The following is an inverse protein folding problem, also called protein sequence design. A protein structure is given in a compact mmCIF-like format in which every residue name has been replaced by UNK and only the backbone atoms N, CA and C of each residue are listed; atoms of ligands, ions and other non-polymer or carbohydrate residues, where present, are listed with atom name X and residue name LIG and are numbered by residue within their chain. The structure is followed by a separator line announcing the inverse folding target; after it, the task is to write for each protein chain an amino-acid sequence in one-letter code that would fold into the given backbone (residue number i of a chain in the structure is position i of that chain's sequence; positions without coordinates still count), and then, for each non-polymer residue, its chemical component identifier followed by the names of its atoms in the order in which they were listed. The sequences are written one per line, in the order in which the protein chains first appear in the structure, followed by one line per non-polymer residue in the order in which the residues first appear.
data_IF_555116271083
#
_entry.id   IF_555116271083
#
_cell.length_a   1.000
_cell.length_b   1.000
_cell.length_c   1.000
_cell.angle_alpha   90.00
_cell.angle_beta   90.00
_cell.angle_gamma   90.00
#
_symmetry.space_group_name_H-M   'P 1'
#
loop_
_entity.id
_entity.type
_entity.pdbx_description
1 polymer ?
#
# COMPACT_ATOMS: atom_id res chain seq x y z
N UNK A 1 15.43 -0.79 -13.10
CA UNK A 1 16.29 -1.42 -11.74
C UNK A 1 16.19 -2.88 -11.46
N UNK A 2 17.38 -3.73 -12.18
CA UNK A 2 17.47 -4.91 -11.71
C UNK A 2 16.93 -5.76 -10.31
N UNK A 3 18.15 -4.54 -9.69
CA UNK A 3 18.29 -4.77 -8.11
C UNK A 3 17.30 -4.07 -7.59
N UNK A 4 16.33 -3.94 -7.53
CA UNK A 4 15.20 -3.81 -6.81
C UNK A 4 14.05 -4.40 -7.33
N UNK A 5 14.23 -5.06 -5.51
CA UNK A 5 12.81 -6.48 -4.65
C UNK A 5 11.94 -5.51 -3.81
N UNK A 6 11.46 -4.30 -4.34
CA UNK A 6 10.51 -3.83 -3.72
C UNK A 6 11.00 -3.58 -2.46
N UNK A 7 9.70 -3.39 -1.51
CA UNK A 7 10.22 -2.90 0.11
C UNK A 7 9.86 -4.05 1.01
N UNK A 8 10.39 -4.42 1.98
CA UNK A 8 9.96 -5.10 2.95
C UNK A 8 8.78 -4.80 4.23
N UNK A 9 8.31 -5.55 5.22
CA UNK A 9 7.63 -5.81 5.56
C UNK A 9 5.86 -6.44 5.81
N UNK A 10 5.25 -5.93 6.70
CA UNK A 10 3.73 -6.27 7.38
C UNK A 10 3.29 -6.03 5.05
N UNK A 11 3.31 -5.10 4.75
CA UNK A 11 2.40 -4.76 3.65
C UNK A 11 3.77 -5.01 2.06
N UNK A 12 5.23 -5.58 2.82
CA UNK A 12 6.33 -5.67 1.68
C UNK A 12 5.92 -6.81 1.18
N UNK A 13 6.70 -6.73 0.27
CA UNK A 13 7.05 -8.21 -1.14
C UNK A 13 7.72 -8.65 -0.68
N UNK A 14 7.16 -10.37 -1.02
CA UNK A 14 7.84 -11.46 -0.15
C UNK A 14 9.43 -11.40 -0.75
N UNK A 15 10.04 -11.18 -1.65
CA UNK A 15 11.17 -11.56 -2.20
C UNK A 15 11.70 -10.29 -1.34
N UNK A 16 11.53 -9.25 -1.24
CA UNK A 16 12.21 -8.03 0.01
C UNK A 16 12.35 -8.31 1.57
N UNK A 17 11.39 -9.39 1.70
CA UNK A 17 11.08 -9.87 3.16
C UNK A 17 12.21 -10.99 3.21
N UNK A 18 12.14 -11.90 2.41
CA UNK A 18 13.39 -13.07 2.31
C UNK A 18 14.57 -12.51 2.23
N UNK A 19 15.08 -11.45 1.09
CA UNK A 19 16.50 -10.50 1.42
C UNK A 19 16.48 -9.96 2.82
N UNK A 20 15.75 -9.47 3.66
CA UNK A 20 15.67 -8.77 4.36
C UNK A 20 16.16 -9.70 5.78
N UNK A 21 15.54 -11.07 5.50
CA UNK A 21 15.80 -11.85 6.53
C UNK A 21 17.34 -12.90 6.49
N UNK A 22 17.82 -12.73 5.42
CA UNK A 22 19.25 -12.75 4.75
C UNK A 22 20.00 -12.27 5.40
N UNK A 23 20.14 -11.40 5.31
CA UNK A 23 21.01 -9.99 5.17
C UNK A 23 22.02 -9.93 6.71
N UNK A 24 22.99 -9.84 6.58
CA UNK A 24 24.22 -9.57 7.37
C UNK A 24 24.00 -8.04 7.57
N UNK A 25 24.04 -7.61 6.61
CA UNK A 25 24.00 -5.54 6.32
C UNK A 25 22.83 -5.15 5.85
N UNK A 26 21.99 -4.01 7.04
CA UNK A 26 21.11 -3.38 6.34
C UNK A 26 21.56 -1.69 6.91
N UNK A 27 21.63 -1.25 5.83
CA UNK A 27 21.74 0.46 5.44
C UNK A 27 20.08 1.11 5.09
N UNK A 28 20.12 1.43 6.22
CA UNK A 28 18.31 2.09 6.26
C UNK A 28 18.88 3.44 5.51
N UNK A 29 18.68 4.42 4.76
CA UNK A 29 18.95 5.52 4.23
C UNK A 29 17.49 6.24 4.27
N UNK A 30 17.37 7.38 5.35
CA UNK A 30 16.01 8.37 5.42
C UNK A 30 14.66 7.45 5.81
N UNK A 31 15.41 6.03 6.53
CA UNK A 31 13.85 5.68 6.72
C UNK A 31 14.47 5.65 8.22
N UNK A 32 12.63 5.67 8.94
CA UNK A 32 12.38 6.15 10.28
C UNK A 32 12.34 4.60 11.10
N UNK A 33 12.16 2.96 10.58
CA UNK A 33 12.42 1.78 10.98
C UNK A 33 10.79 1.57 11.46
N UNK A 34 9.87 2.02 10.93
CA UNK A 34 8.95 1.69 11.23
C UNK A 34 8.44 0.00 11.47
N UNK A 35 7.30 0.45 12.14
CA UNK A 35 7.08 -1.19 12.62
C UNK A 35 6.52 -1.73 11.47
N UNK A 36 5.53 -0.98 10.71
CA UNK A 36 5.58 -2.02 9.23
C UNK A 36 6.55 -2.50 8.61
N UNK A 37 7.60 -1.51 8.01
CA UNK A 37 8.74 -1.66 6.90
C UNK A 37 9.68 -2.98 7.90
N UNK A 38 9.37 -3.11 9.09
CA UNK A 38 10.46 -3.93 10.06
C UNK A 38 9.37 -5.30 9.93
N UNK A 39 8.32 -5.29 9.86
CA UNK A 39 8.15 -6.29 10.28
C UNK A 39 7.42 -6.73 11.48
N UNK A 40 7.41 -5.76 12.00
CA UNK A 40 7.17 -5.45 13.63
C UNK A 40 8.71 -6.32 14.05
N UNK A 41 9.96 -6.10 13.47
CA UNK A 41 11.33 -6.46 13.62
C UNK A 41 11.55 -7.50 13.55
N UNK A 42 10.84 -8.75 13.08
CA UNK A 42 10.78 -9.95 12.70
C UNK A 42 11.48 -10.07 11.19
N UNK A 43 11.04 -9.35 10.41
CA UNK A 43 11.50 -9.60 8.95
C UNK A 43 13.42 -9.50 8.91
N UNK A 44 14.13 -8.76 9.55
CA UNK A 44 15.64 -8.95 9.89
C UNK A 44 16.30 -10.00 10.79
N UNK A 45 15.72 -11.44 10.48
CA UNK A 45 15.74 -12.30 10.73
C UNK A 45 17.59 -13.30 11.13
N UNK A 46 18.61 -12.56 9.83
CA UNK A 46 19.96 -13.08 10.51
C UNK A 46 19.91 -12.67 11.46
N UNK A 47 20.37 -13.65 12.68
CA UNK A 47 21.24 -13.06 13.96
C UNK A 47 22.95 -12.11 14.06
N UNK A 48 23.30 -12.54 13.22
CA UNK A 48 24.51 -11.50 12.82
C UNK A 48 24.26 -9.99 12.01
N UNK A 49 23.64 -9.75 11.89
CA UNK A 49 23.03 -8.34 11.13
C UNK A 49 23.96 -7.44 12.15
N UNK A 50 23.78 -6.08 11.31
CA UNK A 50 24.48 -5.11 11.16
C UNK A 50 23.45 -3.94 10.76
N UNK A 51 23.18 -3.12 11.57
CA UNK A 51 22.20 -1.75 11.18
C UNK A 51 23.43 -0.61 11.08
N UNK A 52 22.76 0.02 9.64
CA UNK A 52 23.49 1.37 9.04
C UNK A 52 22.21 2.32 9.48
N UNK A 53 22.39 3.56 10.04
CA UNK A 53 21.25 4.47 9.41
C UNK A 53 21.56 5.77 8.98
N UNK A 54 21.33 6.19 8.05
CA UNK A 54 21.70 7.33 7.80
C UNK A 54 20.27 7.96 8.13
N UNK A 55 20.51 9.60 8.41
CA UNK A 55 19.08 10.43 9.04
C UNK A 55 19.84 11.08 9.51
N UNK A 56 18.48 12.43 9.03
CA UNK A 56 18.53 13.91 9.74
C UNK A 56 17.88 13.88 11.29
N UNK A 57 17.23 13.01 11.71
CA UNK A 57 17.43 12.93 12.98
C UNK A 57 17.94 11.90 13.75
N UNK A 58 18.55 12.46 14.89
CA UNK A 58 19.80 11.41 15.78
C UNK A 58 19.05 10.04 16.32
N UNK A 59 17.26 10.45 16.70
CA UNK A 59 16.93 9.19 17.19
C UNK A 59 16.66 8.16 16.07
N UNK A 60 16.68 8.71 14.96
CA UNK A 60 16.42 7.34 14.05
C UNK A 60 17.77 6.95 13.48
N UNK A 61 18.66 7.80 13.45
CA UNK A 61 19.73 7.28 12.97
C UNK A 61 20.29 6.50 14.30
N UNK A 62 20.35 6.27 15.30
CA UNK A 62 20.89 5.29 16.60
C UNK A 62 19.50 4.28 16.78
N UNK A 63 18.32 4.15 16.01
CA UNK A 63 17.21 3.07 16.42
C UNK A 63 17.48 1.45 16.36
N UNK A 64 17.53 0.91 17.55
CA UNK A 64 17.71 -0.50 17.76
C UNK A 64 19.79 -0.66 17.45
N UNK A 65 19.89 0.32 18.54
CA UNK A 65 21.52 0.21 18.15
C UNK A 65 22.46 0.70 16.84
N UNK A 66 21.77 0.78 15.72
CA UNK A 66 22.89 0.88 14.96
C UNK A 66 23.72 2.11 14.40
N UNK A 67 24.68 1.73 13.76
CA UNK A 67 25.36 2.46 13.51
C UNK A 67 24.78 3.56 12.53
N UNK A 68 24.71 4.74 13.75
CA UNK A 68 24.39 6.05 12.89
C UNK A 68 25.12 7.13 12.01
N UNK A 69 24.35 7.88 11.40
CA UNK A 69 25.26 8.84 10.40
C UNK A 69 23.87 9.98 10.73
N UNK A 70 24.36 11.01 11.57
CA UNK A 70 23.24 12.32 11.07
C UNK A 70 23.62 13.17 9.87
N UNK A 71 22.63 12.77 9.02
CA UNK A 71 23.08 13.90 7.37
C UNK A 71 22.07 13.66 7.18
N UNK A 72 22.27 14.76 5.68
CA UNK A 72 21.63 14.68 4.51
C UNK A 72 21.72 13.40 3.99
N UNK A 73 20.81 12.58 3.49
CA UNK A 73 20.78 11.36 2.38
C UNK A 73 21.57 11.82 1.10
N UNK A 74 21.25 12.64 0.56
CA UNK A 74 21.83 13.05 -0.67
C UNK A 74 23.26 13.33 -0.34
N UNK A 75 23.83 14.32 0.33
CA UNK A 75 25.08 14.50 0.59
C UNK A 75 25.71 13.51 1.21
N UNK A 76 25.47 12.77 2.52
CA UNK A 76 26.11 11.33 2.75
C UNK A 76 25.96 10.04 1.68
N UNK A 77 25.17 9.86 0.57
CA UNK A 77 25.42 8.92 -0.51
C UNK A 77 26.76 9.38 -1.45
N UNK A 78 26.38 10.84 -2.07
CA UNK A 78 27.88 11.37 -2.94
C UNK A 78 29.19 11.37 -1.89
N UNK A 79 29.37 11.28 -0.57
CA UNK A 79 30.21 10.95 0.25
C UNK A 79 30.92 9.46 0.16
N UNK A 80 29.98 8.75 0.13
CA UNK A 80 30.06 7.16 -0.13
C UNK A 80 30.31 6.85 -1.28
N UNK A 81 29.67 7.26 -2.65
CA UNK A 81 30.04 7.17 -3.76
C UNK A 81 31.58 7.55 -4.48
N UNK A 82 31.64 8.86 -3.41
CA UNK A 82 33.10 9.38 -3.73
C UNK A 82 34.46 7.97 -3.15
N UNK A 83 33.94 7.91 -1.94
CA UNK A 83 34.78 7.04 -1.05
C UNK A 83 35.27 5.58 -2.02
N UNK A 84 34.01 4.86 -2.65
CA UNK A 84 34.35 3.74 -3.73
C UNK A 84 34.82 3.99 -5.26
N UNK A 85 34.99 5.34 -5.35
CA UNK A 85 35.66 5.71 -6.31
C UNK A 85 37.22 5.85 -5.67
N UNK A 86 37.57 6.05 -5.20
CA UNK A 86 38.93 6.41 -4.36
C UNK A 86 39.47 5.11 -3.56
N UNK A 87 38.64 3.83 -4.49
CA UNK A 87 38.86 2.42 -3.54
C UNK A 87 39.06 2.17 -1.88
N UNK A 88 37.81 3.01 -1.43
CA UNK A 88 38.14 2.80 0.05
C UNK A 88 37.43 1.06 0.46
N UNK A 89 37.24 0.71 -0.47
CA UNK A 89 36.96 -0.71 0.22
C UNK A 89 38.04 -1.78 -1.01
N UNK A 90 38.96 -1.27 -1.04
CA UNK A 90 40.39 -2.20 -2.04
C UNK A 90 39.90 -3.09 -2.70
N UNK A 91 39.85 -4.43 -2.44
CA UNK A 91 39.74 -5.51 -3.31
C UNK A 91 38.26 -6.33 -3.16
N UNK A 92 37.43 -5.88 -1.99
CA UNK A 92 36.59 -6.34 -1.83
C UNK A 92 35.77 -5.83 -2.71
N UNK A 93 34.90 -7.16 -3.37
CA UNK A 93 33.84 -6.97 -4.12
C UNK A 93 32.23 -8.55 -3.27
N UNK A 94 30.78 -7.94 -3.85
CA UNK A 94 30.19 -8.44 -3.28
C UNK A 94 29.09 -9.34 -4.04
N UNK A 95 28.97 -10.39 -4.25
CA UNK A 95 27.92 -10.75 -5.61
C UNK A 95 26.19 -9.40 -5.52
N UNK A 96 25.99 -9.84 -6.55
CA UNK A 96 25.10 -9.05 -6.57
C UNK A 96 23.73 -10.29 -6.24
N UNK A 97 22.71 -9.95 -5.58
CA UNK A 97 21.12 -10.93 -5.19
C UNK A 97 20.94 -11.09 -6.50
N UNK A 98 20.22 -12.82 -6.12
CA UNK A 98 19.67 -13.08 -7.46
C UNK A 98 18.43 -12.36 -7.86
N UNK A 99 19.08 -12.50 -9.08
CA UNK A 99 17.91 -11.45 -10.26
C UNK A 99 16.70 -12.28 -10.85
N UNK A 100 16.74 -13.34 -10.45
CA UNK A 100 15.68 -14.43 -10.29
C UNK A 100 14.82 -14.62 -9.63
N UNK A 101 14.53 -14.02 -8.79
CA UNK A 101 14.09 -13.79 -7.26
C UNK A 101 12.70 -12.87 -7.97
N UNK A 102 13.62 -11.54 -8.34
CA UNK A 102 12.69 -10.04 -8.50
C UNK A 102 11.70 -10.56 -9.95
N UNK A 103 12.27 -11.41 -10.85
CA UNK A 103 11.32 -11.78 -12.21
C UNK A 103 10.54 -12.60 -11.59
N UNK A 104 10.35 -13.78 -10.76
CA UNK A 104 9.59 -14.38 -9.75
C UNK A 104 8.22 -13.74 -9.72
N UNK A 105 8.88 -12.67 -8.62
CA UNK A 105 8.17 -11.48 -7.94
C UNK A 105 6.96 -10.80 -8.94
N UNK A 106 7.51 -10.34 -10.20
CA UNK A 106 7.06 -9.63 -11.20
C UNK A 106 6.16 -10.94 -11.89
N UNK A 107 6.03 -11.67 -11.98
CA UNK A 107 5.51 -12.94 -12.64
C UNK A 107 4.23 -13.21 -12.05
N UNK A 108 4.18 -13.25 -10.57
CA UNK A 108 3.06 -13.87 -9.70
C UNK A 108 2.36 -12.54 -9.72
N UNK A 109 2.89 -11.20 -9.35
CA UNK A 109 2.12 -9.84 -9.32
C UNK A 109 1.58 -9.62 -10.53
N UNK A 110 1.91 -10.22 -11.98
CA UNK A 110 1.10 -9.70 -13.12
C UNK A 110 0.17 -10.96 -13.32
N UNK A 111 0.35 -12.05 -12.49
CA UNK A 111 -0.98 -12.96 -12.55
C UNK A 111 -2.25 -12.62 -11.55
N UNK A 112 -1.71 -11.99 -10.43
CA UNK A 112 -2.68 -11.73 -9.68
C UNK A 112 -3.41 -10.85 -10.30
N UNK A 113 -2.85 -9.18 -11.03
CA UNK A 113 -3.52 -8.33 -11.21
C UNK A 113 -3.91 -8.35 -12.81
N UNK A 114 -3.79 -9.54 -13.32
CA UNK A 114 -4.64 -9.85 -14.78
C UNK A 114 -6.42 -9.84 -14.91
N UNK A 115 -6.72 -9.46 -15.46
CA UNK A 115 -8.42 -9.42 -15.47
C UNK A 115 -9.12 -10.38 -15.36
N UNK A 116 -10.25 -11.20 -14.55
CA UNK A 116 -10.64 -12.03 -13.82
C UNK A 116 -11.24 -13.04 -15.05
N UNK A 117 -10.81 -14.31 -14.98
CA UNK A 117 -11.23 -15.05 -15.83
C UNK A 117 -12.34 -16.52 -15.74
N UNK A 118 -13.03 -15.44 -14.56
CA UNK A 118 -13.84 -16.34 -13.72
C UNK A 118 -15.13 -15.66 -13.70
N UNK A 119 -16.12 -15.92 -13.46
CA UNK A 119 -17.65 -15.30 -12.45
C UNK A 119 -17.23 -14.76 -11.29
N UNK A 120 -17.26 -13.30 -10.98
CA UNK A 120 -17.72 -12.73 -9.48
C UNK A 120 -17.29 -11.60 -9.61
N UNK A 121 -17.45 -10.72 -8.43
CA UNK A 121 -16.72 -9.55 -8.09
C UNK A 121 -14.99 -9.29 -8.40
N UNK A 122 -14.50 -8.41 -9.19
CA UNK A 122 -13.00 -8.33 -9.04
C UNK A 122 -12.42 -7.20 -7.59
N UNK A 123 -11.50 -8.15 -7.64
CA UNK A 123 -10.11 -8.00 -6.47
C UNK A 123 -9.66 -6.75 -6.03
N UNK A 124 -9.00 -5.81 -5.21
CA UNK A 124 -8.36 -4.88 -5.09
C UNK A 124 -7.29 -4.53 -5.90
N UNK A 125 -6.44 -6.50 -5.98
CA UNK A 125 -5.26 -5.96 -7.17
C UNK A 125 -5.75 -6.54 -8.92
N UNK A 126 -6.47 -6.89 -9.83
CA UNK A 126 -7.24 -6.47 -10.63
C UNK A 126 -7.64 -5.18 -10.57
N UNK A 127 -8.18 -4.60 -10.02
CA UNK A 127 -8.72 -3.40 -9.95
C UNK A 127 -7.23 -2.14 -10.24
N UNK A 128 -5.80 -2.82 -9.43
CA UNK A 128 -4.83 -2.06 -9.56
C UNK A 128 -4.12 -2.02 -10.90
N UNK A 129 -4.43 -3.51 -11.52
CA UNK A 129 -3.83 -4.05 -12.40
C UNK A 129 -4.55 -3.48 -13.91
N UNK A 130 -5.83 -3.07 -13.83
CA UNK A 130 -6.49 -2.19 -14.54
C UNK A 130 -5.98 -0.72 -14.93
N UNK A 131 -5.91 -0.32 -13.37
CA UNK A 131 -5.45 0.93 -14.30
C UNK A 131 -3.66 1.00 -13.99
N UNK A 132 -3.06 -0.05 -13.67
CA UNK A 132 -1.76 -0.14 -14.28
C UNK A 132 -1.48 -0.11 -15.76
N UNK A 133 -2.44 -0.78 -16.33
CA UNK A 133 -2.24 -1.22 -17.84
C UNK A 133 -2.66 -0.24 -18.66
N UNK A 134 -3.72 1.05 -18.23
CA UNK A 134 -3.90 2.27 -18.52
C UNK A 134 -2.82 3.42 -18.46
N UNK A 135 -1.73 3.38 -17.15
CA UNK A 135 -0.96 4.08 -16.70
C UNK A 135 0.15 4.45 -17.75
N UNK A 136 0.34 5.88 -17.73
CA UNK A 136 1.67 6.76 -18.61
C UNK A 136 2.80 6.80 -17.19
N UNK A 137 3.53 7.19 -17.78
CA UNK A 137 4.61 8.06 -17.62
C UNK A 137 4.43 9.22 -16.46
N UNK A 138 3.11 9.68 -16.50
CA UNK A 138 2.48 10.76 -15.95
C UNK A 138 1.61 10.65 -14.90
N UNK A 139 1.01 9.29 -15.27
CA UNK A 139 0.41 8.83 -13.74
C UNK A 139 0.81 9.00 -12.34
N UNK A 140 0.04 9.38 -11.50
CA UNK A 140 0.71 9.50 -10.29
C UNK A 140 -0.59 8.73 -8.98
N UNK A 141 -0.27 7.88 -8.63
CA UNK A 141 -1.51 7.36 -8.15
C UNK A 141 -1.40 7.67 -6.44
N UNK A 142 -2.75 8.23 -5.87
CA UNK A 142 -2.89 8.18 -4.72
C UNK A 142 -3.68 7.57 -3.64
N UNK A 143 -3.50 7.32 -2.36
CA UNK A 143 -4.33 6.55 -1.32
C UNK A 143 -4.07 6.98 -0.38
N UNK A 144 -5.26 6.95 0.74
CA UNK A 144 -4.34 7.29 2.04
C UNK A 144 -4.82 5.77 3.16
N UNK A 145 -5.89 5.19 2.85
CA UNK A 145 -6.29 4.43 4.09
C UNK A 145 -7.30 2.78 3.21
N UNK A 146 -7.35 1.69 4.41
CA UNK A 146 -7.61 0.57 4.04
C UNK A 146 -7.21 -0.88 3.58
N UNK A 147 -7.26 -1.29 2.33
CA UNK A 147 -6.23 -2.57 2.20
C UNK A 147 -5.48 -1.85 0.41
N UNK A 148 -5.61 -1.01 0.33
CA UNK A 148 -5.12 -0.01 -0.71
C UNK A 148 -3.70 0.36 -0.91
N UNK A 149 -3.04 1.06 0.13
CA UNK A 149 -1.97 1.45 0.18
C UNK A 149 -1.13 -0.05 0.55
N UNK A 150 -1.12 -0.69 1.11
CA UNK A 150 -0.81 -2.11 1.56
C UNK A 150 -0.44 -2.93 -0.12
N UNK A 151 -1.58 -3.11 -1.02
CA UNK A 151 -1.90 -3.73 -2.09
C UNK A 151 -0.86 -2.70 -3.11
N UNK A 152 -1.07 -1.20 -3.34
CA UNK A 152 -0.31 -0.50 -4.14
C UNK A 152 1.03 -0.71 -3.91
N UNK A 153 1.41 -0.59 -2.89
CA UNK A 153 2.96 -1.10 -2.22
C UNK A 153 3.75 -1.95 -2.77
N UNK A 154 3.11 -3.02 -3.41
CA UNK A 154 3.56 -4.22 -3.63
C UNK A 154 3.13 -4.57 -5.41
N UNK A 155 2.17 -3.92 -5.63
CA UNK A 155 1.32 -3.96 -6.96
C UNK A 155 1.95 -2.70 -8.01
N UNK A 156 1.97 -1.63 -7.57
CA UNK A 156 2.09 -0.66 -8.49
C UNK A 156 3.32 -0.80 -9.08
N UNK A 157 3.64 -0.24 -10.18
CA UNK A 157 4.70 -0.30 -11.30
C UNK A 157 4.78 1.09 -11.08
N UNK A 158 5.27 1.97 -9.83
CA UNK A 158 4.96 3.46 -10.39
C UNK A 158 6.68 3.83 -11.34
N UNK A 159 6.30 4.88 -12.27
CA UNK A 159 7.22 6.01 -12.68
C UNK A 159 7.77 6.87 -12.01
N UNK A 160 8.87 7.80 -12.18
CA UNK A 160 9.32 8.60 -11.26
C UNK A 160 8.44 9.62 -10.43
N UNK A 161 8.23 10.06 -9.68
CA UNK A 161 7.13 10.88 -8.97
C UNK A 161 5.77 10.07 -8.87
N UNK A 162 5.61 8.93 -9.36
CA UNK A 162 4.38 8.92 -9.77
C UNK A 162 3.27 7.68 -8.69
N UNK A 163 3.80 8.12 -7.34
CA UNK A 163 3.87 7.32 -6.49
C UNK A 163 3.26 8.39 -5.14
N UNK A 164 2.21 8.81 -4.60
CA UNK A 164 2.02 9.55 -3.12
C UNK A 164 0.85 8.80 -2.33
N UNK A 165 1.40 8.24 -1.12
CA UNK A 165 0.65 7.66 -0.34
C UNK A 165 0.56 8.01 1.21
N UNK A 166 -0.55 8.00 1.77
CA UNK A 166 -0.48 8.29 3.12
C UNK A 166 -0.18 7.09 3.82
N UNK A 167 0.99 6.84 4.88
CA UNK A 167 1.23 5.65 5.71
C UNK A 167 1.26 6.21 7.23
N UNK A 168 1.42 6.94 7.33
CA UNK A 168 1.93 8.01 8.72
C UNK A 168 0.28 7.73 9.98
N UNK A 169 -0.79 8.29 9.39
CA UNK A 169 -2.14 8.16 10.15
C UNK A 169 -3.27 7.55 9.52
N UNK A 170 -3.18 6.46 8.17
CA UNK A 170 -4.08 6.14 7.41
C UNK A 170 -5.30 7.04 7.47
N UNK A 171 -5.29 8.22 7.09
CA UNK A 171 -6.30 9.14 7.51
C UNK A 171 -7.26 9.01 6.41
N UNK A 172 -8.68 8.17 7.05
CA UNK A 172 -9.39 8.11 5.75
C UNK A 172 -10.19 9.40 5.65
N UNK A 173 -10.54 9.77 4.30
CA UNK A 173 -11.40 10.43 3.79
C UNK A 173 -9.86 11.67 2.81
N UNK A 174 -8.64 11.76 3.03
CA UNK A 174 -7.85 12.32 2.78
C UNK A 174 -7.49 12.61 1.33
N UNK A 175 -8.28 11.28 0.64
CA UNK A 175 -7.89 11.06 -0.61
C UNK A 175 -8.07 11.79 -1.33
N UNK A 176 -9.94 12.52 -1.39
CA UNK A 176 -10.72 13.57 -2.53
C UNK A 176 -9.38 14.86 -1.95
N UNK A 177 -8.80 15.33 -1.09
CA UNK A 177 -8.37 16.62 -0.64
C UNK A 177 -6.71 16.61 -0.78
N UNK A 178 -6.31 15.08 -0.89
CA UNK A 178 -4.75 14.97 -1.40
C UNK A 178 -5.01 14.96 -3.24
N UNK A 179 -5.75 14.03 -3.90
CA UNK A 179 -5.82 14.22 -5.07
C UNK A 179 -6.25 15.69 -5.86
N UNK A 180 -6.66 16.24 -5.17
CA UNK A 180 -7.13 18.28 -5.68
C UNK A 180 -5.44 18.63 -5.58
N UNK A 181 -4.79 18.44 -3.91
CA UNK A 181 -3.95 19.08 -3.80
C UNK A 181 -2.89 18.34 -4.95
N UNK A 182 -2.72 17.33 -4.94
CA UNK A 182 -1.57 16.79 -6.00
C UNK A 182 -1.85 17.64 -7.45
N UNK A 183 -3.41 17.66 -7.91
CA UNK A 183 -3.25 17.68 -9.06
C UNK A 183 -3.12 19.39 -9.38
N UNK A 184 -2.93 20.29 -8.32
CA UNK A 184 -3.33 21.62 -8.32
C UNK A 184 -1.53 21.81 -8.61
N UNK A 185 -1.11 21.01 -7.42
CA UNK A 185 0.80 21.42 -7.25
C UNK A 185 1.23 20.68 -8.91
N UNK A 186 0.66 19.43 -9.93
CA UNK A 186 1.21 19.25 -10.82
C UNK A 186 0.42 18.85 -11.51
N UNK A 187 -0.65 19.99 -12.34
CA UNK A 187 -1.20 20.05 -13.28
C UNK A 187 -0.91 19.13 -14.46
N UNK A 188 0.41 18.85 -14.84
CA UNK A 188 0.25 17.76 -16.06
C UNK A 188 0.43 16.17 -15.92
N UNK A 189 0.22 16.07 -14.19
CA UNK A 189 0.01 14.79 -13.87
C UNK A 189 -1.02 14.01 -13.84
N UNK A 190 -0.92 13.07 -14.60
CA UNK A 190 -2.86 11.87 -14.49
C UNK A 190 -2.76 11.57 -12.71
N UNK A 191 -3.86 12.20 -12.36
CA UNK A 191 -3.82 11.46 -10.86
C UNK A 191 -5.23 11.05 -11.14
N UNK A 192 -4.30 9.65 -10.25
CA UNK A 192 -5.28 8.63 -9.92
C UNK A 192 -5.83 8.57 -8.17
N UNK A 193 -6.99 8.86 -7.28
CA UNK A 193 -7.14 8.30 -6.26
C UNK A 193 -7.57 7.09 -6.10
N UNK A 194 -7.35 6.43 -5.66
CA UNK A 194 -8.09 4.79 -5.21
C UNK A 194 -8.57 5.68 -3.88
N UNK A 195 -9.99 5.06 -4.18
CA UNK A 195 -10.80 5.05 -2.45
C UNK A 195 -11.75 4.07 -2.45
N UNK A 196 -12.08 3.67 -1.10
CA UNK A 196 -13.03 2.95 -0.74
C UNK A 196 -13.97 3.41 -0.15
N UNK A 197 -15.53 2.73 -0.67
CA UNK A 197 -16.64 3.34 -0.19
C UNK A 197 -16.82 3.70 1.24
N UNK A 198 -15.62 3.22 2.47
CA UNK A 198 -15.97 3.55 3.62
C UNK A 198 -15.14 5.04 3.79
N UNK A 199 -14.32 5.12 2.81
CA UNK A 199 -13.55 6.23 3.23
C UNK A 199 -13.45 6.96 2.31
N UNK A 200 -14.22 7.35 1.35
CA UNK A 200 -15.33 8.07 0.54
C UNK A 200 -16.07 9.03 1.40
N UNK A 201 -17.00 8.08 2.17
CA UNK A 201 -17.81 8.61 2.82
C UNK A 201 -17.93 9.37 4.04
N UNK A 202 -15.96 9.67 4.23
CA UNK A 202 -15.44 10.44 5.51
C UNK A 202 -15.23 11.83 5.17
N UNK A 203 -14.97 12.09 3.50
CA UNK A 203 -14.77 13.66 3.39
C UNK A 203 -15.24 14.45 2.04
N UNK A 204 -16.18 13.16 1.24
CA UNK A 204 -16.52 13.39 0.08
C UNK A 204 -17.24 14.31 -0.22
N UNK A 205 -17.39 15.47 0.76
CA UNK A 205 -18.09 16.66 0.40
C UNK A 205 -16.99 17.52 -0.34
N UNK A 206 -15.49 17.50 0.10
CA UNK A 206 -14.78 17.95 -1.08
C UNK A 206 -14.57 18.21 -2.57
N UNK A 207 -15.26 17.06 -3.08
CA UNK A 207 -15.71 16.87 -4.47
C UNK A 207 -16.67 17.98 -4.98
N UNK A 208 -17.40 18.56 -4.25
CA UNK A 208 -18.23 19.65 -4.67
C UNK A 208 -16.90 20.80 -5.01
N UNK A 209 -15.93 20.74 -3.80
CA UNK A 209 -15.22 22.15 -3.77
C UNK A 209 -13.99 21.77 -5.20
N UNK A 210 -13.63 20.55 -5.55
CA UNK A 210 -12.93 20.38 -6.57
C UNK A 210 -13.53 20.36 -8.02
N UNK A 211 -15.11 20.44 -7.93
CA UNK A 211 -15.83 20.63 -8.77
C UNK A 211 -15.84 22.03 -9.26
N UNK A 212 -16.43 23.07 -8.78
CA UNK A 212 -16.69 24.36 -8.45
C UNK A 212 -14.66 25.12 -8.96
N UNK A 213 -14.02 24.36 -8.14
CA UNK A 213 -12.28 24.96 -9.03
C UNK A 213 -11.96 24.30 -10.19
N UNK A 214 -12.90 23.65 -11.09
CA UNK A 214 -12.15 22.81 -12.09
C UNK A 214 -11.03 21.92 -12.38
N UNK A 215 -10.58 21.24 -11.19
CA UNK A 215 -9.71 20.35 -10.50
C UNK A 215 -9.66 19.03 -11.15
N UNK A 216 -8.86 18.43 -12.23
CA UNK A 216 -9.75 17.57 -13.18
C UNK A 216 -8.51 16.05 -12.51
N UNK A 217 -8.90 15.54 -11.78
CA UNK A 217 -8.85 14.35 -11.30
C UNK A 217 -9.76 12.79 -11.39
N UNK A 218 -9.08 11.45 -11.09
CA UNK A 218 -10.04 10.20 -11.24
C UNK A 218 -9.97 9.86 -10.27
N UNK A 219 -11.33 9.45 -9.62
CA UNK A 219 -11.07 8.81 -8.30
C UNK A 219 -11.54 7.43 -9.02
N UNK A 220 -11.02 6.41 -8.04
CA UNK A 220 -11.15 4.93 -8.54
C UNK A 220 -12.23 4.53 -7.06
N UNK A 221 -13.62 4.56 -6.84
CA UNK A 221 -14.15 4.53 -6.27
C UNK A 221 -14.39 2.66 -6.09
N UNK A 222 -13.35 2.23 -4.95
CA UNK A 222 -13.76 0.35 -4.77
C UNK A 222 -15.12 0.16 -3.69
N UNK A 223 -16.52 -0.24 -4.18
CA UNK A 223 -17.75 -0.49 -3.64
C UNK A 223 -17.46 -1.78 -2.70
N UNK A 224 -17.36 -2.30 -1.71
CA UNK A 224 -17.16 -3.64 -1.10
C UNK A 224 -17.88 -3.34 0.21
N UNK A 225 -18.83 -2.88 0.22
CA UNK A 225 -20.03 -2.48 1.24
C UNK A 225 -19.41 -2.59 2.78
N UNK A 226 -18.59 -2.25 3.01
CA UNK A 226 -17.97 -1.53 4.17
C UNK A 226 -16.36 -1.29 4.68
N UNK A 227 -15.81 -1.80 6.17
CA UNK A 227 -14.64 -1.86 6.35
C UNK A 227 -13.32 -2.78 6.14
N UNK A 228 -13.48 -3.55 4.50
CA UNK A 228 -13.25 -4.80 4.63
C UNK A 228 -11.21 -4.93 4.96
N UNK A 229 -11.30 -3.77 5.27
CA UNK A 229 -9.25 -4.59 5.62
C UNK A 229 -9.33 -4.45 7.62
N UNK A 230 -10.77 -3.52 7.99
CA UNK A 230 -10.36 -3.96 9.07
C UNK A 230 -11.28 -5.11 9.56
N UNK A 231 -12.39 -5.66 8.71
CA UNK A 231 -13.27 -6.96 8.45
C UNK A 231 -11.98 -7.84 8.99
N UNK A 232 -11.12 -8.33 8.20
CA UNK A 232 -9.92 -9.33 7.59
C UNK A 232 -9.22 -9.26 9.19
N UNK A 233 -8.55 -7.82 9.02
CA UNK A 233 -7.64 -8.09 10.59
C UNK A 233 -8.22 -8.25 11.86
N UNK A 234 -9.54 -8.57 12.28
CA UNK A 234 -10.85 -8.83 13.26
C UNK A 234 -10.42 -10.07 12.81
N UNK A 235 -11.16 -10.67 11.78
CA UNK A 235 -10.62 -12.12 11.69
C UNK A 235 -9.14 -12.80 11.72
N UNK A 236 -8.54 -12.11 10.99
CA UNK A 236 -6.80 -12.85 11.23
C UNK A 236 -6.97 -12.83 13.17
N UNK A 237 -7.62 -11.91 13.91
CA UNK A 237 -6.71 -11.96 15.59
C UNK A 237 -7.75 -13.33 15.92
N UNK A 238 -8.84 -13.76 15.49
CA UNK A 238 -9.71 -15.21 15.71
C UNK A 238 -11.07 -14.36 16.16
N UNK A 239 -11.54 -13.42 15.77
CA UNK A 239 -12.80 -12.59 16.02
C UNK A 239 -13.34 -12.86 15.02
N UNK A 240 -15.33 -12.99 15.46
CA UNK A 240 -15.89 -13.33 14.28
C UNK A 240 -16.21 -11.84 13.75
N UNK A 241 -17.14 -11.46 12.13
CA UNK A 241 -17.04 -10.88 11.72
C UNK A 241 -18.65 -10.10 12.21
N UNK A 242 -18.52 -8.82 12.42
CA UNK A 242 -18.90 -7.67 13.05
C UNK A 242 -19.06 -6.01 12.86
N UNK A 243 -19.70 -5.47 12.35
CA UNK A 243 -20.41 -3.86 11.99
C UNK A 243 -18.80 -3.73 11.29
N UNK A 244 -18.08 -4.43 10.32
CA UNK A 244 -17.25 -4.23 9.48
C UNK A 244 -17.89 -3.74 8.13
N UNK A 245 -18.37 -4.95 7.81
CA UNK A 245 -19.00 -5.12 6.53
C UNK A 245 -20.65 -5.07 6.69
N UNK A 246 -21.05 -4.49 5.89
CA UNK A 246 -23.14 -4.11 5.59
C UNK A 246 -23.98 -5.51 6.24
N UNK A 247 -23.07 -6.71 5.55
CA UNK A 247 -23.84 -7.83 5.78
C UNK A 247 -23.52 -8.43 7.09
N UNK A 248 -22.72 -7.91 8.74
CA UNK A 248 -22.15 -8.39 9.28
C UNK A 248 -23.13 -7.06 10.48
N UNK A 249 -23.94 -6.18 9.92
CA UNK A 249 -24.77 -5.05 10.94
C UNK A 249 -26.00 -5.42 11.12
N UNK A 250 -26.44 -4.61 12.06
CA UNK A 250 -27.92 -5.03 12.83
C UNK A 250 -29.08 -4.96 11.76
N UNK A 251 -28.62 -4.51 10.90
CA UNK A 251 -29.98 -3.88 9.84
C UNK A 251 -30.12 -4.80 8.68
N UNK A 252 -31.45 -5.47 8.70
CA UNK A 252 -31.84 -7.06 8.32
C UNK A 252 -31.30 -6.43 6.26
N UNK A 253 -32.01 -5.30 6.06
CA UNK A 253 -32.16 -4.36 4.99
C UNK A 253 -30.78 -3.71 4.67
N UNK A 254 -29.90 -4.02 3.63
CA UNK A 254 -29.11 -2.94 4.18
C UNK A 254 -29.40 -1.47 3.10
N UNK A 255 -28.61 -0.94 3.32
CA UNK A 255 -28.22 0.67 2.41
C UNK A 255 -27.33 0.27 1.02
N UNK A 256 -27.98 0.09 -0.14
CA UNK A 256 -27.53 0.22 -0.99
C UNK A 256 -27.19 1.33 -2.39
N UNK A 257 -25.99 2.20 -1.06
CA UNK A 257 -25.36 3.50 -1.89
C UNK A 257 -25.43 3.46 -2.98
N UNK A 258 -25.86 4.38 -4.20
CA UNK A 258 -25.71 4.74 -5.34
C UNK A 258 -24.36 5.77 -4.78
N UNK A 259 -23.23 5.62 -5.27
CA UNK A 259 -22.16 6.44 -5.14
C UNK A 259 -22.07 6.91 -6.35
N UNK A 260 -22.75 6.65 -7.58
CA UNK A 260 -22.75 7.33 -8.68
C UNK A 260 -23.26 8.78 -8.60
N UNK A 261 -24.41 8.20 -8.09
CA UNK A 261 -25.56 9.60 -8.11
C UNK A 261 -25.12 10.27 -7.07
N UNK A 262 -24.11 9.51 -6.26
CA UNK A 262 -23.75 10.68 -4.45
C UNK A 262 -22.91 11.75 -5.24
N UNK A 263 -21.88 11.15 -5.94
CA UNK A 263 -20.62 12.04 -6.90
C UNK A 263 -21.77 13.17 -7.79
N UNK A 264 -22.14 12.51 -8.70
CA UNK A 264 -23.07 13.00 -9.33
C UNK A 264 -23.81 14.46 -9.01
N UNK A 265 -24.37 14.49 -7.48
CA UNK A 265 -25.12 15.20 -7.21
C UNK A 265 -24.18 16.85 -6.39
N UNK A 266 -22.61 16.16 -6.43
CA UNK A 266 -21.78 17.26 -6.29
C UNK A 266 -21.06 17.73 -7.40
N UNK A 267 -21.84 17.63 -8.43
CA UNK A 267 -21.24 17.59 -9.62
C UNK A 267 -20.18 17.23 -10.68
N UNK A 268 -19.81 16.07 -9.70
CA UNK A 268 -18.41 15.51 -10.36
C UNK A 268 -19.05 14.42 -11.65
N UNK A 269 -18.50 14.18 -12.87
CA UNK A 269 -18.69 13.29 -13.60
C UNK A 269 -18.64 11.66 -12.60
N UNK A 270 -19.90 10.96 -12.62
CA UNK A 270 -19.47 9.63 -12.04
C UNK A 270 -20.30 9.02 -13.18
N UNK A 271 -19.80 7.65 -12.94
CA UNK A 271 -20.15 6.36 -13.76
C UNK A 271 -19.71 5.04 -12.88
N UNK A 272 -20.62 4.37 -12.98
CA UNK A 272 -20.24 2.77 -12.64
C UNK A 272 -19.55 1.99 -13.64
N UNK A 273 -18.50 0.87 -13.37
CA UNK A 273 -17.80 0.15 -14.22
C UNK A 273 -18.71 -1.48 -14.17
N UNK A 274 -19.04 -1.80 -14.64
CA UNK A 274 -19.58 -3.29 -15.01
C UNK A 274 -18.89 -4.18 -14.46
N UNK A 275 -17.12 -3.87 -14.73
CA UNK A 275 -16.19 -4.98 -14.94
C UNK A 275 -14.52 -4.13 -15.18
N UNK A 276 -13.63 -5.58 -15.23
CA UNK A 276 -12.31 -4.70 -15.28
C UNK A 276 -12.14 -3.95 -16.58
N UNK A 277 -12.57 -4.65 -17.59
CA UNK A 277 -12.66 -4.05 -18.93
C UNK A 277 -12.96 -2.74 -19.16
N UNK A 278 -14.83 -2.28 -18.96
CA UNK A 278 -15.26 -1.33 -18.26
C UNK A 278 -14.28 -0.10 -18.03
N UNK A 279 -14.07 -0.18 -16.63
CA UNK A 279 -13.18 0.46 -15.87
C UNK A 279 -11.61 1.01 -16.69
N UNK A 280 -10.95 -0.19 -17.43
CA UNK A 280 -10.28 0.39 -18.18
C UNK A 280 -10.64 1.32 -19.73
N UNK A 281 -11.93 1.23 -19.89
CA UNK A 281 -12.04 2.48 -21.12
C UNK A 281 -12.36 3.39 -20.23
N UNK A 282 -13.30 3.36 -19.23
CA UNK A 282 -13.69 4.63 -18.34
C UNK A 282 -12.62 5.34 -18.10
N UNK A 283 -11.54 4.69 -17.54
CA UNK A 283 -10.23 5.62 -16.92
C UNK A 283 -9.43 6.59 -18.36
N UNK A 284 -9.56 5.96 -19.48
CA UNK A 284 -8.72 6.34 -20.96
C UNK A 284 -10.13 7.59 -21.20
N UNK A 285 -11.49 7.42 -21.26
CA UNK A 285 -12.31 8.65 -21.59
C UNK A 285 -11.94 9.75 -20.10
N UNK A 286 -11.77 9.39 -18.90
CA UNK A 286 -11.62 10.36 -18.14
C UNK A 286 -10.33 11.13 -18.22
N UNK A 287 -9.38 11.10 -18.95
CA UNK A 287 -8.19 12.20 -18.65
C UNK A 287 -8.47 13.47 -19.60
N UNK A 288 -9.88 13.29 -20.53
CA UNK A 288 -9.87 14.63 -21.51
C UNK A 288 -10.80 15.69 -20.55
N UNK A 289 -11.41 15.29 -19.61
CA UNK A 289 -12.52 16.10 -18.60
C UNK A 289 -11.46 16.82 -17.71
N UNK A 290 -12.21 18.38 -17.76
CA UNK A 290 -11.91 19.06 -16.89
C UNK A 290 -12.34 19.40 -15.37
N UNK A 291 -12.87 18.27 -14.57
CA UNK A 291 -13.40 18.41 -13.65
C UNK A 291 -13.42 16.96 -13.23
N UNK A 292 -12.95 16.42 -12.03
CA UNK A 292 -13.10 15.12 -11.05
C UNK A 292 -14.29 14.31 -11.75
N UNK A 293 -13.77 13.41 -12.15
CA UNK A 293 -14.35 11.92 -12.40
C UNK A 293 -14.38 11.11 -11.17
N UNK A 294 -15.26 10.28 -10.91
CA UNK A 294 -15.84 9.12 -10.13
C UNK A 294 -16.00 8.10 -11.03
N UNK A 295 -15.24 6.70 -10.73
CA UNK A 295 -15.52 6.02 -11.58
C UNK A 295 -15.71 4.35 -10.42
N UNK A 296 -17.09 3.95 -10.24
CA UNK A 296 -17.33 3.57 -9.38
C UNK A 296 -17.19 1.75 -9.82
N UNK A 297 -16.43 1.23 -8.90
CA UNK A 297 -16.33 -0.23 -9.05
C UNK A 297 -16.95 -1.25 -8.14
N UNK A 298 -17.87 -1.83 -7.99
CA UNK A 298 -17.91 -3.54 -7.12
C UNK A 298 -16.74 -4.67 -6.99
N UNK A 299 -16.37 -4.45 -5.69
CA UNK A 299 -14.91 -5.58 -5.18
C UNK A 299 -15.23 -6.01 -3.87
N UNK A 300 -14.80 -7.57 -4.70
CA UNK A 300 -14.64 -8.24 -2.96
C UNK A 300 -14.16 -7.95 -1.91
N UNK A 301 -14.78 -8.14 -0.66
CA UNK A 301 -13.97 -7.07 0.53
C UNK A 301 -13.24 -8.66 1.05
N UNK A 302 -12.96 -10.12 0.80
CA UNK A 302 -12.34 -11.02 1.09
C UNK A 302 -11.39 -11.47 0.26
N UNK A 303 -9.98 -11.58 0.92
CA UNK A 303 -8.49 -11.78 0.45
C UNK A 303 -8.98 -12.88 -1.12
N UNK A 304 -8.06 -12.29 -2.12
CA UNK A 304 -7.83 -13.09 -2.66
C UNK A 304 -5.94 -13.51 -3.29
N UNK A 305 -5.17 -12.94 -1.89
CA UNK A 305 -3.57 -13.31 -1.69
C UNK A 305 -2.96 -13.56 -0.78
N UNK A 306 -2.22 -14.56 -1.26
CA UNK A 306 -1.37 -15.21 -0.42
C UNK A 306 -0.15 -14.57 -0.32
N UNK A 307 0.33 -13.96 -1.64
CA UNK A 307 1.75 -13.40 -1.90
C UNK A 307 2.32 -12.01 -0.98
N UNK A 308 2.95 -12.29 -0.19
CA UNK A 308 4.06 -11.09 0.27
C UNK A 308 3.77 -10.94 1.63
N UNK A 309 4.04 -9.81 1.97
CA UNK A 309 3.49 -9.44 3.40
C UNK A 309 4.37 -9.99 4.68
N UNK A 310 4.28 -9.79 5.88
CA UNK A 310 5.03 -10.30 7.18
C UNK A 310 4.06 -10.12 8.43
N UNK A 311 4.83 -10.40 9.28
CA UNK A 311 3.47 -10.51 10.48
C UNK A 311 3.43 -9.16 11.39
N UNK A 312 2.98 -9.07 11.56
CA UNK A 312 2.61 -7.70 12.61
C UNK A 312 2.56 -7.67 13.89
N UNK A 313 2.84 -7.23 14.80
CA UNK A 313 2.56 -6.98 16.20
C UNK A 313 1.21 -6.18 16.16
N UNK A 314 0.00 -7.31 16.29
CA UNK A 314 -1.47 -6.85 16.30
C UNK A 314 -1.71 -7.60 17.81
N UNK A 315 -2.10 -7.07 18.91
CA UNK A 315 -1.85 -7.83 19.94
C UNK A 315 -3.30 -8.78 20.31
N UNK A 316 -2.92 -9.92 20.59
CA UNK A 316 -4.40 -10.92 20.32
C UNK A 316 -4.70 -10.96 21.73
N UNK A 317 -6.16 -11.16 22.53
CA UNK A 317 -6.26 -11.42 23.67
C UNK A 317 -5.72 -13.00 23.92
N UNK A 318 -4.75 -13.02 25.00
CA UNK A 318 -4.32 -14.27 25.80
C UNK A 318 -5.72 -15.39 26.22
N UNK A 319 -6.91 -14.22 26.95
CA UNK A 319 -8.12 -15.45 27.27
C UNK A 319 -9.40 -14.73 26.66
N UNK A 320 -9.91 -16.27 26.11
CA UNK A 320 -11.08 -15.49 25.38
C UNK A 320 -11.62 -16.90 25.12
N UNK A 321 -13.16 -16.95 25.51
CA UNK A 321 -14.21 -18.13 25.37
C UNK A 321 -14.06 -18.29 23.79
N UNK A 322 -13.83 -17.69 23.04
CA UNK A 322 -13.92 -18.48 21.51
C UNK A 322 -12.12 -19.15 21.34
N UNK A 323 -12.17 -20.04 20.64
CA UNK A 323 -11.20 -21.51 20.31
C UNK A 323 -10.30 -20.19 19.28
N UNK A 324 -11.47 -20.04 18.09
CA UNK A 324 -10.21 -19.28 17.01
C UNK A 324 -9.30 -18.06 17.77
N UNK A 325 -9.49 -17.23 18.50
CA UNK A 325 -8.58 -16.51 19.26
C UNK A 325 -7.41 -16.56 20.24
N UNK A 326 -8.13 -18.17 20.64
CA UNK A 326 -6.92 -18.87 21.21
C UNK A 326 -6.16 -19.26 20.22
N UNK A 327 -6.23 -19.89 19.37
CA UNK A 327 -5.05 -20.42 18.10
C UNK A 327 -4.66 -19.00 17.43
N UNK A 328 -4.94 -18.27 17.90
CA UNK A 328 -4.40 -16.70 16.62
C UNK A 328 -3.26 -16.41 18.19
N UNK A 329 -3.63 -16.50 19.23
CA UNK A 329 -2.76 -16.13 20.42
C UNK A 329 -1.39 -16.80 20.59
N UNK A 330 -2.05 -18.33 20.14
CA UNK A 330 -0.43 -18.63 19.83
C UNK A 330 0.30 -18.47 19.01
N UNK A 331 -0.32 -18.31 17.68
CA UNK A 331 0.66 -17.98 16.70
C UNK A 331 1.04 -16.41 17.50
N UNK A 332 0.38 -15.52 18.15
CA UNK A 332 0.76 -14.26 18.16
C UNK A 332 2.37 -14.30 19.07
N UNK A 333 2.25 -15.59 20.26
CA UNK A 333 3.06 -15.52 21.09
C UNK A 333 4.47 -16.15 20.55
N UNK A 334 4.50 -17.16 19.57
CA UNK A 334 4.74 -17.35 18.75
C UNK A 334 6.33 -16.22 17.88
N UNK A 335 5.75 -15.44 17.83
CA UNK A 335 5.87 -14.42 16.68
C UNK A 335 6.47 -13.29 17.75
N UNK A 336 6.20 -12.72 18.67
CA UNK A 336 6.52 -12.17 20.18
C UNK A 336 8.03 -12.24 20.14
N UNK A 337 7.97 -13.53 20.59
CA UNK A 337 9.54 -14.22 20.78
C UNK A 337 10.53 -14.17 19.74
N UNK A 338 10.19 -13.79 18.68
CA UNK A 338 11.22 -14.01 17.24
C UNK A 338 11.36 -12.01 17.30
N UNK A 339 10.82 -11.18 17.97
CA UNK A 339 11.08 -9.74 18.09
C UNK A 339 12.21 -9.89 18.33
N UNK A 340 13.82 -9.08 17.36
CA UNK A 340 15.23 -9.88 17.75
C UNK A 340 15.42 -8.08 17.88
N UNK A 341 15.49 -7.89 18.98
CA UNK A 341 16.23 -6.14 19.83
C UNK A 341 17.67 -6.25 19.08
N UNK A 342 18.70 -6.19 18.49
CA UNK A 342 19.97 -6.81 18.70
C UNK A 342 20.35 -6.57 19.86
#
# INVERSE_FOLDING_TARGET
EPLNFGSPGVTGTGVANDVAAECDLVIGVGTRFQDFTTGSWTVFANPARKLVSINLAGYDALKHGAVGLVADARQALRAIDKALEDQALGDKTYADQDKGRRAAWFDATEALCAAPNHEGLPTDAQVIGAVQRQATDKTLVMCAAGSMPGYLQVLWRAAAGGYHMEYGYSCMGYEVAGAMGIKLAAPERDVVAFIGDGSYMMANSELATAVMRRVPFTIVLTDNRGYGCINRLQMSCGGAEFNNLYAHSNVEVQPEIDFVAHAASMGAHAEKAADIAELEAKLVAARTRDIPTVIVIDTTPYPDREEGGHWWDVAVPEVSEREEVREAYKHYANMIARQAVN
#
